data_IF_605345299631
#
_entry.id   IF_605345299631
#
_cell.length_a   1.000
_cell.length_b   1.000
_cell.length_c   1.000
_cell.angle_alpha   90.00
_cell.angle_beta   90.00
_cell.angle_gamma   90.00
#
_symmetry.space_group_name_H-M   'P 1'
#
loop_
_entity.id
_entity.type
_entity.pdbx_description
1 polymer ?
#
# COMPACT_ATOMS: atom_id res chain seq x y z
N UNK A 1 15.04 -1.08 -19.20
CA UNK A 1 13.28 -1.72 -19.77
C UNK A 1 13.95 -2.76 -20.35
N UNK A 2 13.23 -4.29 -20.51
CA UNK A 2 13.88 -4.85 -21.97
C UNK A 2 13.01 -4.82 -22.94
N UNK A 3 13.39 -4.61 -24.13
CA UNK A 3 12.11 -4.17 -25.50
C UNK A 3 10.83 -4.97 -25.08
N UNK A 4 10.95 -6.18 -25.32
CA UNK A 4 10.63 -7.05 -25.58
C UNK A 4 9.03 -7.61 -24.18
N UNK A 5 9.49 -6.97 -22.90
CA UNK A 5 9.09 -7.71 -22.04
C UNK A 5 8.57 -6.30 -21.03
N UNK A 6 7.64 -5.48 -21.31
CA UNK A 6 6.64 -4.20 -20.78
C UNK A 6 5.90 -5.09 -19.78
N UNK A 7 6.54 -4.77 -18.62
CA UNK A 7 5.15 -4.74 -18.15
C UNK A 7 4.63 -3.43 -16.72
N UNK A 8 3.64 -2.83 -16.06
CA UNK A 8 3.25 -1.71 -15.40
C UNK A 8 2.92 -2.49 -14.11
N UNK A 9 2.73 -1.37 -12.63
CA UNK A 9 2.55 -1.68 -11.46
C UNK A 9 1.02 -1.73 -11.46
N UNK A 10 0.24 -1.55 -12.54
CA UNK A 10 -1.48 -1.93 -12.76
C UNK A 10 -1.60 -3.33 -12.98
N UNK A 11 -0.64 -4.36 -13.48
CA UNK A 11 -0.42 -5.61 -14.00
C UNK A 11 0.21 -6.50 -13.32
N UNK A 12 1.18 -5.64 -12.55
CA UNK A 12 1.52 -6.42 -10.79
C UNK A 12 0.27 -6.24 -10.01
N UNK A 13 -0.22 -5.13 -10.17
CA UNK A 13 -1.63 -5.13 -8.50
C UNK A 13 -2.46 -6.43 -9.07
N UNK A 14 -2.61 -6.06 -10.57
CA UNK A 14 -3.46 -7.49 -11.34
C UNK A 14 -3.53 -8.85 -10.73
N UNK A 15 -1.89 -9.05 -10.36
CA UNK A 15 -1.47 -10.71 -10.04
C UNK A 15 -2.63 -10.86 -8.76
N UNK A 16 -2.82 -10.28 -7.30
CA UNK A 16 -3.75 -10.09 -6.32
C UNK A 16 -4.85 -10.75 -7.05
N UNK A 17 -5.86 -10.71 -7.85
CA UNK A 17 -6.83 -11.09 -8.64
C UNK A 17 -6.86 -12.76 -8.22
N UNK A 18 -8.02 -13.16 -7.38
CA UNK A 18 -9.32 -12.45 -7.14
C UNK A 18 -9.36 -11.66 -5.83
N UNK A 19 -8.41 -11.38 -4.82
CA UNK A 19 -8.19 -11.41 -3.25
C UNK A 19 -8.94 -9.76 -3.44
N UNK A 20 -9.46 -9.47 -2.87
CA UNK A 20 -9.89 -8.12 -2.30
C UNK A 20 -8.60 -7.05 -2.53
N UNK A 21 -8.46 -5.80 -3.24
CA UNK A 21 -7.65 -4.96 -3.52
C UNK A 21 -8.45 -3.66 -3.04
N UNK A 22 -7.39 -2.73 -2.85
CA UNK A 22 -7.73 -1.54 -3.05
C UNK A 22 -6.81 -0.51 -3.21
N UNK A 23 -7.09 0.26 -3.78
CA UNK A 23 -6.38 1.14 -4.76
C UNK A 23 -6.77 3.10 -4.38
N UNK A 24 -6.32 3.49 -3.98
CA UNK A 24 -6.11 4.80 -3.23
C UNK A 24 -5.42 5.86 -4.02
N UNK A 25 -6.05 6.97 -4.65
CA UNK A 25 -5.99 7.12 -5.54
C UNK A 25 -5.83 9.58 -5.37
N UNK A 26 -5.12 10.24 -5.58
CA UNK A 26 -5.56 11.95 -5.49
C UNK A 26 -5.71 12.15 -7.11
N UNK A 27 -5.73 13.31 -6.93
CA UNK A 27 -5.84 14.27 -8.21
C UNK A 27 -4.64 15.16 -8.54
N UNK A 28 -3.48 15.33 -7.86
CA UNK A 28 -2.85 15.70 -7.50
C UNK A 28 -1.17 15.16 -8.10
N UNK A 29 -1.30 13.96 -7.94
CA UNK A 29 -0.13 13.36 -8.27
C UNK A 29 -0.38 12.38 -9.71
N UNK A 30 0.80 11.33 -10.12
CA UNK A 30 0.61 10.38 -11.02
C UNK A 30 -0.47 9.63 -10.67
N UNK A 31 -1.27 9.30 -9.85
CA UNK A 31 -2.28 8.61 -9.79
C UNK A 31 -3.79 9.61 -10.27
N UNK A 32 -3.78 10.62 -10.58
CA UNK A 32 -4.92 10.99 -11.10
C UNK A 32 -5.97 10.41 -12.08
N UNK A 33 -5.04 9.36 -12.92
CA UNK A 33 -5.58 8.68 -13.95
C UNK A 33 -6.47 7.52 -13.80
N UNK A 34 -5.74 7.03 -12.38
CA UNK A 34 -6.40 5.53 -11.62
C UNK A 34 -7.93 5.66 -11.93
N UNK A 35 -8.90 6.10 -11.74
CA UNK A 35 -10.31 6.05 -12.17
C UNK A 35 -10.67 5.35 -13.84
N UNK A 36 -9.58 6.26 -14.33
CA UNK A 36 -9.74 6.06 -16.18
C UNK A 36 -8.93 5.29 -16.54
N UNK A 37 -8.04 5.28 -16.04
CA UNK A 37 -7.22 3.98 -16.87
C UNK A 37 -6.99 2.48 -15.98
N UNK A 38 -6.61 2.64 -15.23
CA UNK A 38 -6.00 1.78 -14.26
C UNK A 38 -6.58 0.87 -13.46
N UNK A 39 -7.96 1.59 -12.97
CA UNK A 39 -9.05 0.87 -12.03
C UNK A 39 -10.12 0.27 -13.63
N UNK A 40 -10.40 0.76 -14.44
CA UNK A 40 -10.88 -0.44 -15.57
C UNK A 40 -9.74 -1.42 -16.22
N UNK A 41 -8.96 -1.42 -16.45
CA UNK A 41 -7.59 -2.46 -16.39
C UNK A 41 -8.12 -3.67 -15.15
N UNK A 42 -7.68 -2.90 -14.61
CA UNK A 42 -7.83 -3.92 -13.06
C UNK A 42 -8.98 -4.82 -12.74
N UNK A 43 -10.14 -4.23 -13.10
CA UNK A 43 -11.96 -4.37 -13.17
C UNK A 43 -12.10 -5.56 -13.94
N UNK A 44 -10.96 -5.10 -15.14
CA UNK A 44 -11.31 -6.72 -16.37
C UNK A 44 -10.43 -7.28 -16.16
N UNK A 45 -9.43 -7.78 -15.44
CA UNK A 45 -8.84 -8.80 -15.17
C UNK A 45 -9.41 -9.09 -13.83
N UNK A 46 -9.94 -8.57 -12.74
CA UNK A 46 -11.22 -9.55 -11.90
C UNK A 46 -11.91 -10.14 -12.54
N UNK A 47 -12.71 -9.78 -13.73
CA UNK A 47 -13.93 -10.11 -14.10
C UNK A 47 -13.41 -11.53 -14.62
N UNK A 48 -12.71 -11.85 -15.21
CA UNK A 48 -12.17 -13.02 -15.30
C UNK A 48 -12.55 -14.19 -14.69
N UNK A 49 -12.60 -13.81 -13.58
CA UNK A 49 -12.54 -14.56 -12.20
C UNK A 49 -13.99 -14.45 -11.89
N UNK A 50 -15.03 -13.83 -12.03
CA UNK A 50 -15.99 -13.00 -11.88
C UNK A 50 -15.88 -12.31 -10.43
N UNK A 51 -14.96 -12.11 -10.25
CA UNK A 51 -15.07 -10.56 -8.97
C UNK A 51 -14.70 -9.54 -9.22
N UNK A 52 -14.98 -9.14 -10.02
CA UNK A 52 -15.04 -7.34 -11.04
C UNK A 52 -15.26 -6.60 -9.43
N UNK A 53 -16.23 -7.19 -8.41
CA UNK A 53 -16.30 -6.18 -7.31
C UNK A 53 -15.28 -6.12 -5.75
N UNK A 54 -14.62 -7.10 -6.27
CA UNK A 54 -13.10 -7.11 -5.40
C UNK A 54 -12.11 -6.67 -5.80
N UNK A 55 -11.96 -5.74 -6.09
CA UNK A 55 -11.19 -4.49 -6.35
C UNK A 55 -11.94 -3.54 -6.44
N UNK A 56 -11.23 -1.99 -5.73
CA UNK A 56 -12.06 -1.15 -5.54
C UNK A 56 -11.45 0.29 -5.55
N UNK A 57 -11.71 1.37 -5.78
CA UNK A 57 -10.67 2.79 -5.91
C UNK A 57 -11.18 3.81 -4.86
N UNK A 58 -10.67 4.32 -3.90
CA UNK A 58 -10.54 5.42 -3.21
C UNK A 58 -9.99 7.24 -3.85
N UNK A 59 -10.87 7.62 -4.66
CA UNK A 59 -10.06 8.75 -5.85
C UNK A 59 -10.47 9.88 -4.77
N UNK A 60 -9.14 10.69 -4.59
CA UNK A 60 -9.61 12.22 -3.39
C UNK A 60 -8.86 13.18 -5.01
N UNK A 61 -10.10 13.41 -5.81
CA UNK A 61 -9.69 14.22 -6.74
C UNK A 61 -8.80 16.04 -6.93
N UNK A 62 -9.21 16.33 -5.32
CA UNK A 62 -9.19 17.85 -4.71
C UNK A 62 -8.34 17.47 -3.40
N UNK A 63 -7.46 16.44 -3.78
CA UNK A 63 -6.51 16.26 -2.41
C UNK A 63 -4.84 16.01 -3.59
N UNK A 64 -3.76 15.83 -2.55
CA UNK A 64 -2.87 15.77 -3.46
C UNK A 64 -1.68 15.00 -2.65
N UNK A 65 -0.28 14.75 -2.73
CA UNK A 65 0.43 13.44 -2.64
C UNK A 65 0.59 13.44 -0.89
N UNK A 66 -0.10 12.97 -0.62
CA UNK A 66 0.04 12.51 1.28
C UNK A 66 -0.82 10.99 1.55
N UNK A 67 -0.21 10.69 2.69
CA UNK A 67 -0.78 9.29 3.27
C UNK A 67 -1.50 10.52 4.98
N UNK A 68 -2.43 11.25 4.49
CA UNK A 68 -3.66 11.75 5.45
C UNK A 68 -4.69 11.00 5.38
N UNK A 69 -5.63 12.33 6.60
CA UNK A 69 -6.85 11.68 7.09
C UNK A 69 -7.73 10.94 6.28
N UNK A 70 -8.15 12.00 5.13
CA UNK A 70 -9.47 10.97 3.94
C UNK A 70 -8.59 9.82 3.41
N UNK A 71 -7.15 9.42 3.38
CA UNK A 71 -6.64 8.13 2.76
C UNK A 71 -6.67 6.95 3.43
N UNK A 72 -6.37 7.46 5.02
CA UNK A 72 -6.39 6.81 6.14
C UNK A 72 -7.84 6.06 6.80
N UNK A 73 -8.70 7.07 6.77
CA UNK A 73 -9.93 7.01 6.74
C UNK A 73 -10.08 5.82 5.45
N UNK A 74 -10.03 5.94 4.43
CA UNK A 74 -10.44 4.77 3.12
C UNK A 74 -9.96 3.50 3.32
N UNK A 75 -8.74 3.52 3.92
CA UNK A 75 -7.85 2.13 3.97
C UNK A 75 -8.37 1.69 5.14
N UNK A 76 -8.61 2.21 6.48
CA UNK A 76 -9.71 1.68 7.57
C UNK A 76 -10.98 0.74 7.23
N UNK A 77 -11.90 1.82 6.71
CA UNK A 77 -12.85 0.60 6.57
C UNK A 77 -12.70 -0.44 5.23
N UNK A 78 -11.59 -0.51 4.55
CA UNK A 78 -11.45 -1.50 3.64
C UNK A 78 -10.73 -2.83 4.65
N UNK A 79 -9.81 -2.43 5.43
CA UNK A 79 -9.55 -3.58 6.26
C UNK A 79 -10.28 -4.06 7.02
N UNK A 80 -11.09 -3.09 7.53
CA UNK A 80 -12.24 -3.34 8.57
C UNK A 80 -13.12 -4.37 7.88
N UNK A 81 -13.50 -3.98 7.16
CA UNK A 81 -14.52 -4.74 6.26
C UNK A 81 -13.81 -5.85 5.57
N UNK A 82 -12.81 -6.32 5.20
CA UNK A 82 -11.93 -7.15 4.76
C UNK A 82 -11.43 -7.84 5.63
N UNK A 83 -11.12 -7.70 6.73
CA UNK A 83 -10.50 -8.82 7.71
C UNK A 83 -11.81 -8.72 9.13
N UNK A 84 -13.01 -8.14 8.50
CA UNK A 84 -14.08 -8.46 9.94
C UNK A 84 -13.65 -7.88 11.05
N UNK A 85 -13.13 -6.81 11.33
CA UNK A 85 -12.55 -6.22 12.34
C UNK A 85 -13.23 -5.04 12.98
N UNK A 86 -13.05 -5.00 14.14
CA UNK A 86 -14.37 -3.38 14.87
C UNK A 86 -13.97 -2.36 13.80
N UNK A 87 -14.75 -1.49 13.01
CA UNK A 87 -14.16 -0.58 12.47
C UNK A 87 -14.36 0.89 13.44
N UNK A 88 -14.94 0.47 14.61
CA UNK A 88 -15.29 1.35 15.51
C UNK A 88 -13.69 1.76 16.32
N UNK A 89 -12.74 1.00 16.64
CA UNK A 89 -11.55 0.85 17.09
C UNK A 89 -10.64 1.66 15.95
N UNK A 90 -10.82 2.23 15.20
CA UNK A 90 -10.27 2.92 14.25
C UNK A 90 -10.37 4.91 15.13
N UNK A 91 -9.65 4.70 16.28
CA UNK A 91 -9.84 5.83 16.85
C UNK A 91 -7.81 6.06 17.04
N UNK A 92 -7.70 7.00 16.26
CA UNK A 92 -5.97 7.95 15.96
C UNK A 92 -5.53 8.51 17.29
N UNK A 93 -6.84 9.10 17.92
CA UNK A 93 -6.57 9.86 19.20
C UNK A 93 -5.72 8.85 20.46
N UNK A 94 -6.28 7.60 20.41
CA UNK A 94 -6.24 6.53 21.40
C UNK A 94 -4.58 6.14 20.51
N UNK A 95 -3.63 6.46 19.98
CA UNK A 95 -2.06 6.20 19.51
C UNK A 95 -1.32 7.14 20.16
N UNK A 96 -0.65 6.66 20.99
CA UNK A 96 0.82 7.72 20.92
C UNK A 96 1.61 7.11 20.01
N UNK A 97 2.13 8.56 19.48
CA UNK A 97 2.93 9.18 18.72
C UNK A 97 4.36 8.59 19.25
N UNK A 98 5.09 7.65 19.35
CA UNK A 98 6.22 7.71 19.99
C UNK A 98 7.99 8.23 19.58
N UNK A 99 8.44 8.25 20.78
CA UNK A 99 9.34 8.79 20.20
C UNK A 99 10.62 7.89 19.46
N UNK A 100 11.08 8.39 18.52
CA UNK A 100 11.71 7.13 17.22
C UNK A 100 12.82 6.36 17.63
N UNK A 101 13.42 7.35 18.85
CA UNK A 101 14.60 5.79 19.54
C UNK A 101 13.59 4.74 20.05
N UNK A 102 12.22 4.87 20.45
CA UNK A 102 12.08 3.74 21.21
C UNK A 102 11.42 2.74 20.29
N UNK A 103 11.28 3.20 18.99
CA UNK A 103 10.99 1.96 17.99
C UNK A 103 12.10 1.32 17.45
N UNK A 104 13.34 1.11 17.51
CA UNK A 104 14.53 0.88 17.47
C UNK A 104 14.75 -0.93 18.28
N UNK A 105 15.11 -1.54 17.64
CA UNK A 105 15.33 -2.59 17.66
C UNK A 105 16.64 -2.72 18.77
N UNK A 106 17.78 -1.81 18.39
CA UNK A 106 18.80 -2.12 18.76
C UNK A 106 19.44 -0.42 19.69
N UNK A 107 19.73 -0.26 21.05
CA UNK A 107 20.27 0.47 21.47
C UNK A 107 21.02 -0.08 22.66
N UNK A 108 21.51 1.04 23.86
CA UNK A 108 22.60 0.47 24.46
C UNK A 108 22.62 -0.49 25.69
N UNK A 109 21.16 -1.21 25.65
CA UNK A 109 21.56 -2.62 26.62
C UNK A 109 20.95 -3.49 25.62
N UNK A 110 20.27 -3.54 24.07
CA UNK A 110 20.55 -4.09 22.84
C UNK A 110 21.45 -3.61 22.11
N UNK A 111 22.92 -3.60 22.16
CA UNK A 111 23.67 -3.93 20.92
C UNK A 111 23.52 -4.59 20.10
N UNK A 112 23.76 -3.81 19.29
CA UNK A 112 23.99 -4.29 17.62
C UNK A 112 24.73 -5.74 17.46
N UNK A 113 24.47 -6.86 16.63
CA UNK A 113 25.42 -8.29 16.95
C UNK A 113 27.28 -7.39 16.58
N UNK A 114 27.66 -8.45 17.06
CA UNK A 114 29.32 -8.40 16.38
C UNK A 114 29.40 -8.59 14.98
N UNK A 115 28.59 -9.45 14.37
CA UNK A 115 28.28 -9.74 13.16
C UNK A 115 27.75 -9.13 11.82
N UNK A 116 27.43 -7.84 12.71
CA UNK A 116 26.21 -6.71 11.60
C UNK A 116 27.23 -6.74 10.38
N UNK A 117 26.28 -6.78 8.99
CA UNK A 117 26.89 -6.29 7.93
C UNK A 117 26.67 -4.82 8.06
N UNK A 118 28.14 -4.41 7.43
CA UNK A 118 28.07 -2.87 7.36
C UNK A 118 27.03 -2.29 6.23
N UNK A 119 26.21 -1.23 6.69
CA UNK A 119 25.79 -0.27 6.06
C UNK A 119 26.97 0.09 4.67
N UNK A 120 25.46 -0.51 3.30
CA UNK A 120 26.63 -0.51 2.03
C UNK A 120 27.67 -1.45 1.72
N UNK A 121 27.75 -2.20 2.55
CA UNK A 121 28.10 -3.94 1.95
C UNK A 121 28.21 -3.97 0.51
N UNK A 122 29.03 -3.96 -0.15
CA UNK A 122 28.71 -4.63 -1.56
C UNK A 122 28.12 -6.56 -1.08
N UNK A 123 27.19 -7.04 -1.28
CA UNK A 123 26.46 -7.86 -1.92
C UNK A 123 26.81 -8.65 -2.77
N UNK A 124 27.85 -9.52 -2.99
CA UNK A 124 28.56 -10.89 -4.32
C UNK A 124 26.94 -11.37 -4.47
N UNK A 125 26.49 -11.45 -5.42
CA UNK A 125 25.63 -11.51 -6.02
C UNK A 125 26.38 -13.41 -7.26
N UNK A 126 26.15 -14.03 -6.53
CA UNK A 126 26.75 -15.76 -7.09
C UNK A 126 25.43 -15.82 -8.53
#
# INVERSE_FOLDING_TARGET
MRPDHIANNAEIAAVVAPKSLLVISDGKDWTQNVPELELPHLKRIYALFGKEAAVENAHFAEEGHDYGPSKRAAMYRFVGKTFALDETKADEASVPVLPGASLRAFDEKHPRPENEVPANSEVKLY
#
